data_IF_950749790133
#
_entry.id   IF_950749790133
#
_cell.length_a   1.000
_cell.length_b   1.000
_cell.length_c   1.000
_cell.angle_alpha   90.00
_cell.angle_beta   90.00
_cell.angle_gamma   90.00
#
_symmetry.space_group_name_H-M   'P 1'
#
loop_
_entity.id
_entity.type
_entity.pdbx_description
1 polymer ?
#
# COMPACT_ATOMS: atom_id res chain seq x y z
N UNK A 1 41.60 -23.09 -8.33
CA UNK A 1 40.71 -22.88 -9.02
C UNK A 1 38.97 -23.40 -8.19
N UNK A 2 38.79 -24.94 -7.82
CA UNK A 2 37.81 -24.68 -7.10
C UNK A 2 37.02 -23.69 -5.94
N UNK A 3 38.15 -23.09 -5.30
CA UNK A 3 38.12 -21.92 -3.85
C UNK A 3 37.43 -20.43 -4.52
N UNK A 4 38.20 -20.30 -5.75
CA UNK A 4 37.62 -19.45 -6.32
C UNK A 4 36.54 -19.50 -7.09
N UNK A 5 35.47 -20.51 -7.60
CA UNK A 5 34.42 -20.70 -8.32
C UNK A 5 33.76 -20.15 -7.02
N UNK A 6 34.03 -20.86 -5.96
CA UNK A 6 32.94 -20.83 -4.66
C UNK A 6 32.69 -19.45 -4.36
N UNK A 7 34.44 -18.73 -4.26
CA UNK A 7 33.87 -16.87 -3.82
C UNK A 7 32.59 -16.51 -5.02
N UNK A 8 33.30 -16.85 -6.02
CA UNK A 8 32.20 -15.47 -6.86
C UNK A 8 31.00 -16.40 -7.30
N UNK A 9 30.28 -17.75 -7.36
CA UNK A 9 29.19 -18.03 -6.65
C UNK A 9 28.61 -17.50 -5.77
N UNK A 10 29.36 -17.06 -4.37
CA UNK A 10 29.17 -16.69 -3.13
C UNK A 10 28.23 -15.16 -3.16
N UNK A 11 29.61 -14.67 -4.43
CA UNK A 11 28.93 -13.06 -4.43
C UNK A 11 28.00 -12.51 -5.47
N UNK A 12 27.63 -13.71 -6.39
CA UNK A 12 26.60 -13.70 -7.15
C UNK A 12 25.18 -14.04 -6.96
N UNK A 13 25.58 -14.86 -5.78
CA UNK A 13 24.55 -15.51 -4.34
C UNK A 13 23.95 -13.92 -3.48
N UNK A 14 24.58 -13.42 -3.10
CA UNK A 14 24.38 -11.97 -2.17
C UNK A 14 24.28 -10.81 -3.13
N UNK A 15 24.68 -10.83 -4.29
CA UNK A 15 23.51 -9.26 -5.37
C UNK A 15 22.62 -10.35 -5.89
N UNK A 16 22.32 -11.37 -6.55
CA UNK A 16 20.87 -11.54 -6.59
C UNK A 16 19.77 -11.36 -5.51
N UNK A 17 20.05 -11.93 -3.86
CA UNK A 17 19.82 -11.57 -3.41
C UNK A 17 19.22 -10.07 -2.92
N UNK A 18 19.80 -9.76 -2.66
CA UNK A 18 19.97 -7.79 -2.47
C UNK A 18 19.32 -7.54 -3.27
N UNK A 19 18.97 -7.69 -4.85
CA UNK A 19 18.47 -7.27 -5.81
C UNK A 19 16.94 -7.64 -5.80
N UNK A 20 16.51 -8.89 -5.39
CA UNK A 20 14.89 -9.27 -4.94
C UNK A 20 14.90 -8.61 -4.18
N UNK A 21 15.72 -8.24 -2.86
CA UNK A 21 15.37 -7.87 -1.04
C UNK A 21 14.74 -6.17 -1.92
N UNK A 22 15.62 -5.93 -2.53
CA UNK A 22 15.35 -4.10 -3.19
C UNK A 22 13.81 -4.11 -4.18
N UNK A 23 13.30 -5.23 -4.12
CA UNK A 23 12.31 -4.67 -4.83
C UNK A 23 10.84 -4.26 -3.94
N UNK A 24 10.71 -3.35 -3.63
CA UNK A 24 10.07 -3.01 -2.39
C UNK A 24 8.55 -2.38 -2.97
N UNK A 25 7.44 -2.65 -2.40
CA UNK A 25 6.60 -2.06 -2.57
C UNK A 25 6.54 -0.67 -1.56
N UNK A 26 7.02 0.24 -2.04
CA UNK A 26 6.90 1.61 -1.91
C UNK A 26 5.58 2.80 -1.60
N UNK A 27 5.40 2.96 -0.71
CA UNK A 27 4.16 3.70 -0.46
C UNK A 27 3.50 5.41 -0.44
N UNK A 28 2.75 6.13 -1.40
CA UNK A 28 2.80 7.34 -0.80
C UNK A 28 1.55 7.84 -0.02
N UNK A 29 1.37 8.28 0.81
CA UNK A 29 0.10 8.76 1.63
C UNK A 29 -0.58 9.65 0.80
N UNK A 30 -1.77 9.39 1.51
CA UNK A 30 -2.57 10.64 1.09
C UNK A 30 -3.28 11.55 1.73
N UNK A 31 -3.12 11.07 2.77
CA UNK A 31 -3.40 11.58 4.50
C UNK A 31 -2.20 12.09 5.23
N UNK A 32 -2.12 13.08 6.06
CA UNK A 32 -1.48 13.31 7.25
C UNK A 32 -0.48 12.81 8.19
N UNK A 33 0.57 11.78 8.21
CA UNK A 33 1.03 10.62 8.99
C UNK A 33 1.48 11.22 10.46
N UNK A 34 1.43 12.90 10.86
CA UNK A 34 1.07 13.82 12.15
C UNK A 34 -0.18 13.56 12.74
N UNK A 35 -1.28 13.21 12.28
CA UNK A 35 -2.12 12.91 12.95
C UNK A 35 -2.51 11.92 13.81
N UNK A 36 -2.74 11.59 15.32
CA UNK A 36 -3.01 10.65 16.03
C UNK A 36 -4.13 9.71 15.45
N UNK A 37 -3.64 8.42 15.22
CA UNK A 37 -4.88 7.75 15.09
C UNK A 37 -5.76 7.65 16.26
N UNK A 38 -5.79 8.21 16.91
CA UNK A 38 -7.03 8.23 18.04
C UNK A 38 -8.02 9.23 17.53
N UNK A 39 -8.03 10.39 16.52
CA UNK A 39 -8.48 11.30 15.77
C UNK A 39 -9.09 10.50 14.11
N UNK A 40 -8.69 9.57 14.14
CA UNK A 40 -9.16 8.68 12.90
C UNK A 40 -10.73 8.94 13.36
N UNK A 41 -11.69 9.06 12.17
CA UNK A 41 -12.94 8.82 12.13
C UNK A 41 -13.33 7.30 11.25
N UNK A 42 -14.11 6.14 11.83
CA UNK A 42 -14.66 5.48 11.10
C UNK A 42 -15.26 5.93 10.15
N UNK A 43 -15.88 5.39 8.89
CA UNK A 43 -17.24 5.68 8.41
C UNK A 43 -18.65 4.45 9.06
N UNK A 44 -18.24 3.57 9.58
CA UNK A 44 -19.49 2.84 9.80
C UNK A 44 -19.40 1.65 8.18
N UNK A 45 -19.96 0.95 8.54
CA UNK A 45 -20.35 -0.26 7.16
C UNK A 45 -21.07 0.87 6.56
N UNK A 46 -21.21 1.24 5.22
CA UNK A 46 -21.75 1.87 3.93
C UNK A 46 -22.66 0.81 3.39
N UNK A 47 -23.69 1.37 2.80
CA UNK A 47 -24.65 1.11 1.83
C UNK A 47 -24.06 1.30 -0.01
N UNK A 48 -23.16 2.98 0.28
CA UNK A 48 -23.19 2.90 -1.21
C UNK A 48 -21.66 3.55 -1.14
N UNK A 49 -21.35 4.49 -1.71
CA UNK A 49 -19.83 4.56 -2.18
C UNK A 49 -18.63 5.80 -1.43
N UNK A 50 -17.52 4.96 -1.28
CA UNK A 50 -16.88 6.24 -0.80
C UNK A 50 -15.75 6.65 -2.36
N UNK A 51 -15.69 8.01 -2.49
CA UNK A 51 -15.01 8.71 -3.18
C UNK A 51 -14.07 9.52 -2.95
N UNK A 52 -12.44 8.72 -2.90
CA UNK A 52 -11.60 9.41 -2.54
C UNK A 52 -10.37 10.00 -3.67
N UNK A 53 -10.57 11.34 -4.31
CA UNK A 53 -9.89 11.98 -5.01
C UNK A 53 -8.81 12.42 -4.27
N UNK A 54 -7.49 11.89 -5.69
CA UNK A 54 -6.27 12.89 -5.15
C UNK A 54 -5.23 12.79 -6.43
N UNK A 55 -3.91 13.44 -6.44
CA UNK A 55 -2.93 13.95 -7.19
C UNK A 55 -2.09 12.61 -7.02
N UNK A 56 -1.76 12.35 -8.10
CA UNK A 56 -0.75 11.10 -8.21
C UNK A 56 0.96 11.24 -8.00
N UNK A 57 1.61 10.90 -7.13
CA UNK A 57 2.70 11.63 -6.87
C UNK A 57 3.95 11.08 -7.33
N UNK A 58 3.69 9.31 -7.53
CA UNK A 58 4.58 9.08 -8.24
C UNK A 58 3.98 8.23 -9.62
N UNK A 59 5.24 8.34 -10.89
CA UNK A 59 5.34 7.90 -11.96
C UNK A 59 4.44 6.62 -12.51
N UNK A 60 4.08 5.76 -11.61
CA UNK A 60 3.16 4.40 -11.40
C UNK A 60 2.85 3.90 -10.74
N UNK A 61 1.44 3.30 -10.70
CA UNK A 61 0.90 2.68 -9.52
C UNK A 61 0.41 1.41 -9.91
N UNK A 62 0.40 0.76 -8.24
CA UNK A 62 0.75 -0.89 -8.93
C UNK A 62 -0.88 -1.46 -7.65
N UNK A 63 -0.78 -0.50 -7.01
CA UNK A 63 -2.08 -0.58 -6.31
C UNK A 63 -2.50 0.29 -5.36
N UNK A 64 -4.04 0.04 -4.53
CA UNK A 64 -4.05 0.98 -3.12
C UNK A 64 -4.05 0.53 -2.10
N UNK A 65 -3.40 1.37 -0.94
CA UNK A 65 -3.68 0.36 0.52
C UNK A 65 -4.20 1.33 1.15
N UNK A 66 -5.90 0.96 2.25
CA UNK A 66 -6.90 1.64 2.78
C UNK A 66 -6.89 0.98 4.51
N UNK A 67 -6.78 1.48 5.08
CA UNK A 67 -7.43 1.33 6.66
C UNK A 67 -8.66 0.77 6.55
N UNK A 68 -8.81 -0.88 6.96
CA UNK A 68 -10.05 -1.33 6.62
C UNK A 68 -10.83 -2.10 8.44
N UNK A 69 -12.01 -1.63 8.89
CA UNK A 69 -11.90 -1.96 9.58
C UNK A 69 -13.57 -2.99 9.82
N UNK A 70 -13.00 -4.28 10.24
CA UNK A 70 -14.46 -5.71 10.12
C UNK A 70 -15.76 -4.94 10.57
N UNK A 71 -16.69 -4.79 10.52
CA UNK A 71 -17.85 -4.94 11.36
C UNK A 71 -18.44 -5.79 11.54
N UNK A 72 -19.07 -6.63 12.56
CA UNK A 72 -19.71 -8.09 12.32
C UNK A 72 -19.39 -9.10 11.47
N UNK A 73 -20.02 -9.85 10.96
CA UNK A 73 -19.52 -11.62 10.47
C UNK A 73 -20.54 -11.67 9.32
N UNK A 74 -20.25 -10.83 7.89
CA UNK A 74 -20.43 -12.06 6.78
C UNK A 74 -19.63 -12.66 6.21
N UNK A 75 -19.54 -14.44 5.91
CA UNK A 75 -18.20 -14.57 5.75
C UNK A 75 -18.14 -14.29 4.28
N UNK A 76 -18.70 -14.28 3.37
CA UNK A 76 -18.89 -14.20 1.84
C UNK A 76 -18.53 -12.65 1.69
N UNK A 77 -18.45 -11.99 1.89
CA UNK A 77 -18.45 -10.41 1.63
C UNK A 77 -17.26 -9.82 1.17
N UNK A 78 -17.02 -9.04 -0.14
CA UNK A 78 -16.16 -8.53 -0.84
C UNK A 78 -16.21 -6.87 -0.67
N UNK A 79 -14.90 -6.27 -0.77
CA UNK A 79 -14.59 -4.60 -0.92
C UNK A 79 -13.90 -4.50 -2.33
N UNK A 80 -14.75 -3.88 -2.93
CA UNK A 80 -14.35 -3.65 -4.20
C UNK A 80 -13.64 -2.45 -4.38
N UNK A 81 -13.02 -2.28 -4.97
CA UNK A 81 -11.73 -0.46 -5.65
C UNK A 81 -11.71 -0.71 -7.07
N UNK A 82 -12.23 0.80 -7.48
CA UNK A 82 -12.03 1.14 -8.95
C UNK A 82 -10.92 2.38 -8.69
N UNK A 83 -9.97 2.51 -9.76
CA UNK A 83 -9.50 3.72 -10.21
C UNK A 83 -10.17 4.14 -11.61
N UNK A 84 -10.32 5.65 -11.33
CA UNK A 84 -11.02 6.79 -12.78
C UNK A 84 -9.90 7.81 -12.69
N UNK A 85 -9.52 7.82 -13.57
CA UNK A 85 -8.55 8.60 -14.52
C UNK A 85 -9.30 9.98 -14.56
N UNK A 86 -9.39 11.03 -13.94
CA UNK A 86 -10.50 12.20 -13.94
C UNK A 86 -9.83 13.12 -15.01
N UNK A 87 -8.62 12.76 -16.18
CA UNK A 87 -8.25 13.54 -17.49
C UNK A 87 -8.89 12.51 -18.58
N UNK A 88 -8.99 11.48 -18.25
CA UNK A 88 -10.09 10.72 -19.13
C UNK A 88 -10.99 10.42 -19.06
N UNK A 89 -12.02 10.08 -17.63
CA UNK A 89 -13.13 10.04 -17.33
C UNK A 89 -13.17 8.19 -17.15
N UNK A 90 -11.97 7.60 -17.07
CA UNK A 90 -12.22 6.04 -17.69
C UNK A 90 -11.65 5.01 -16.17
N UNK A 91 -12.51 4.40 -16.12
CA UNK A 91 -11.98 3.48 -14.92
C UNK A 91 -10.41 2.98 -15.50
N UNK A 92 -9.28 2.60 -14.93
CA UNK A 92 -7.72 2.28 -15.46
C UNK A 92 -7.68 1.46 -14.24
N UNK A 93 -7.98 1.32 -13.49
CA UNK A 93 -8.00 -0.18 -12.38
C UNK A 93 -9.35 -0.34 -11.76
N UNK A 94 -9.09 -1.64 -11.23
CA UNK A 94 -9.89 -2.72 -10.48
C UNK A 94 -8.98 -3.59 -9.42
N UNK A 95 -9.90 -3.28 -8.44
CA UNK A 95 -9.59 -4.56 -7.39
C UNK A 95 -10.56 -4.95 -6.35
N UNK A 96 -10.17 -6.18 -5.81
CA UNK A 96 -11.24 -6.43 -5.00
C UNK A 96 -10.76 -7.45 -3.87
N UNK A 97 -11.17 -7.36 -2.96
CA UNK A 97 -10.75 -8.44 -1.70
C UNK A 97 -12.09 -8.87 -0.82
N UNK A 98 -12.00 -10.33 -0.54
CA UNK A 98 -13.08 -11.04 0.33
C UNK A 98 -12.50 -10.44 1.71
N UNK A 99 -13.70 -10.77 2.53
CA UNK A 99 -13.24 -10.03 3.74
C UNK A 99 -12.45 -11.17 4.88
N UNK A 100 -12.40 -12.27 4.06
CA UNK A 100 -11.49 -13.22 4.84
C UNK A 100 -9.91 -12.92 4.71
N UNK A 101 -9.78 -12.30 4.04
CA UNK A 101 -8.53 -11.94 3.37
C UNK A 101 -8.06 -10.19 4.03
N UNK A 102 -9.09 -9.73 4.71
CA UNK A 102 -9.00 -8.46 4.96
C UNK A 102 -8.56 -8.67 6.49
N UNK A 103 -7.21 -7.69 6.67
CA UNK A 103 -6.60 -7.71 8.18
C UNK A 103 -7.52 -6.73 8.63
N UNK A 104 -8.23 -6.97 9.72
CA UNK A 104 -9.37 -5.73 10.54
C UNK A 104 -8.31 -5.01 11.23
N UNK A 105 -8.76 -3.53 11.41
CA UNK A 105 -8.12 -2.40 11.91
C UNK A 105 -6.72 -1.95 11.20
N UNK A 106 -6.21 -3.10 10.29
CA UNK A 106 -5.01 -3.02 9.59
C UNK A 106 -5.01 -2.29 7.97
N UNK A 107 -3.92 -2.14 7.35
CA UNK A 107 -3.79 -1.58 5.77
C UNK A 107 -3.93 -2.73 5.23
N UNK A 108 -4.64 -2.99 4.38
CA UNK A 108 -5.11 -3.39 3.30
C UNK A 108 -4.52 -3.28 1.83
N UNK A 109 -4.01 -4.32 0.99
CA UNK A 109 -3.42 -3.88 -0.30
C UNK A 109 -4.38 -4.18 -1.20
N UNK A 110 -5.01 -3.42 -1.55
CA UNK A 110 -5.47 -3.50 -3.05
C UNK A 110 -5.13 -3.58 -4.36
N UNK A 111 -4.44 -4.76 -4.85
CA UNK A 111 -3.41 -4.82 -5.92
C UNK A 111 -4.28 -4.56 -7.33
N UNK A 112 -3.58 -4.12 -8.27
CA UNK A 112 -3.82 -4.09 -10.01
C UNK A 112 -3.04 -4.15 -11.06
N UNK A 113 -2.82 -3.89 -12.16
CA UNK A 113 -2.09 -4.04 -13.13
C UNK A 113 -1.60 -2.71 -13.07
N UNK A 114 -0.10 -2.81 -13.44
CA UNK A 114 0.27 -1.83 -13.39
C UNK A 114 -0.11 -0.48 -13.91
N UNK A 115 -0.44 0.64 -14.06
CA UNK A 115 -0.74 2.15 -14.15
C UNK A 115 0.46 2.92 -14.41
N UNK A 116 0.79 3.51 -15.58
CA UNK A 116 2.18 4.21 -15.60
C UNK A 116 1.75 5.79 -16.38
N UNK A 117 2.66 6.63 -16.50
CA UNK A 117 2.68 7.74 -16.36
C UNK A 117 1.57 8.63 -15.55
N UNK A 118 1.48 8.47 -14.51
CA UNK A 118 0.65 9.06 -13.51
C UNK A 118 0.87 10.12 -12.97
N UNK A 119 2.26 10.31 -12.76
CA UNK A 119 2.60 11.45 -11.96
C UNK A 119 1.83 12.85 -12.25
N UNK A 120 1.55 13.29 -11.55
CA UNK A 120 0.60 15.04 -11.63
C UNK A 120 -0.77 14.69 -11.80
N UNK A 121 -1.26 13.49 -12.01
CA UNK A 121 -2.61 13.65 -13.15
C UNK A 121 -3.39 13.19 -12.00
N UNK A 122 -4.43 13.37 -12.24
CA UNK A 122 -5.54 13.38 -10.80
C UNK A 122 -6.76 12.20 -10.88
N UNK A 123 -6.93 11.23 -9.88
CA UNK A 123 -7.73 10.07 -9.76
C UNK A 123 -8.69 10.38 -8.44
N UNK A 124 -9.31 9.56 -9.22
CA UNK A 124 -10.84 9.39 -8.22
C UNK A 124 -10.70 8.22 -7.85
N UNK A 125 -10.21 7.55 -6.20
CA UNK A 125 -10.67 5.85 -6.03
C UNK A 125 -11.85 5.83 -6.25
N UNK A 126 -12.53 4.88 -6.02
CA UNK A 126 -13.93 3.99 -5.79
C UNK A 126 -13.76 3.61 -4.40
N UNK A 127 -14.45 3.18 -3.16
CA UNK A 127 -14.64 2.42 -2.64
C UNK A 127 -15.88 1.93 -2.47
N UNK A 128 -16.53 0.75 -2.57
CA UNK A 128 -17.52 -0.19 -2.31
C UNK A 128 -17.36 -1.95 -1.37
N UNK A 129 -18.86 -1.48 -0.45
CA UNK A 129 -18.70 -2.62 0.21
C UNK A 129 -19.98 -3.46 -0.06
N UNK A 130 -20.40 -3.59 -1.84
CA UNK A 130 -21.66 -4.40 -2.65
C UNK A 130 -22.50 -5.44 -1.37
N UNK A 131 -21.42 -6.07 -0.93
CA UNK A 131 -22.27 -7.26 0.56
C UNK A 131 -22.64 -6.49 1.92
N UNK A 132 -21.96 -5.39 2.25
CA UNK A 132 -22.25 -4.91 3.08
C UNK A 132 -24.05 -4.45 3.88
N UNK A 133 -24.37 -5.03 4.95
CA UNK A 133 -25.47 -4.51 5.49
C UNK A 133 -24.99 -3.51 6.84
N UNK A 134 -25.96 -2.28 6.05
CA UNK A 134 -25.78 -1.16 6.95
C UNK A 134 -26.62 -1.38 8.51
N UNK A 135 -27.74 -2.32 7.75
CA UNK A 135 -29.05 -2.07 9.35
C UNK A 135 -28.30 -3.20 10.62
N UNK A 136 -27.66 -3.99 9.94
CA UNK A 136 -27.18 -4.95 10.84
C UNK A 136 -25.51 -4.70 11.28
N UNK A 137 -24.74 -3.90 10.70
CA UNK A 137 -23.65 -3.27 10.15
C UNK A 137 -22.41 -4.53 10.43
N UNK A 138 -23.10 -5.07 9.35
CA UNK A 138 -22.12 -6.25 8.84
C UNK A 138 -20.93 -6.00 7.84
N UNK A 139 -19.62 -6.08 7.58
CA UNK A 139 -19.12 -5.58 6.66
C UNK A 139 -17.65 -4.82 7.05
N UNK A 140 -17.28 -4.09 6.10
CA UNK A 140 -16.25 -2.88 6.04
C UNK A 140 -16.40 -1.14 6.50
N UNK A 141 -16.00 -1.16 7.37
CA UNK A 141 -15.77 0.05 7.47
C UNK A 141 -14.63 0.53 7.09
N UNK A 142 -13.92 1.88 6.91
CA UNK A 142 -13.13 2.66 6.32
C UNK A 142 -12.19 3.99 7.72
N UNK A 143 -11.18 3.82 7.59
CA UNK A 143 -11.19 5.24 8.38
C UNK A 143 -10.72 6.68 7.55
N UNK A 144 -11.28 7.22 8.12
CA UNK A 144 -10.43 8.73 7.30
C UNK A 144 -10.10 9.57 8.69
N UNK A 145 -9.04 11.23 8.18
CA UNK A 145 -9.13 11.87 9.12
C UNK A 145 -10.23 13.00 9.13
N UNK A 146 -10.49 13.93 9.76
CA UNK A 146 -11.07 15.15 9.66
C UNK A 146 -10.71 16.20 9.20
N UNK A 147 -9.89 15.99 8.41
CA UNK A 147 -9.18 17.41 7.64
C UNK A 147 -8.71 17.06 6.34
N UNK A 148 -8.59 17.79 5.28
CA UNK A 148 -8.98 17.71 3.61
C UNK A 148 -7.51 18.06 3.56
N UNK A 149 -6.59 17.04 3.25
CA UNK A 149 -5.32 17.09 2.57
C UNK A 149 -5.28 17.87 1.37
N UNK A 150 -4.06 18.77 1.02
CA UNK A 150 -4.53 19.31 -0.55
C UNK A 150 -4.10 18.79 -1.46
N UNK A 151 -4.95 18.97 -2.76
CA UNK A 151 -5.26 17.98 -3.99
C UNK A 151 -5.91 16.75 -3.80
N UNK A 152 -6.84 16.51 -2.51
CA UNK A 152 -7.35 15.69 -1.94
C UNK A 152 -8.90 16.09 -2.10
N UNK A 153 -10.25 15.00 -2.15
CA UNK A 153 -11.68 15.71 -1.95
C UNK A 153 -12.41 14.42 -1.52
N UNK A 154 -12.66 14.29 -0.67
CA UNK A 154 -13.57 13.26 -0.07
C UNK A 154 -15.30 13.03 -0.04
N UNK A 155 -15.67 11.98 -0.85
CA UNK A 155 -17.47 12.12 -0.81
C UNK A 155 -17.21 10.56 -0.11
N UNK A 156 -18.44 10.81 0.85
CA UNK A 156 -19.40 9.66 1.37
C UNK A 156 -20.63 9.83 1.48
N UNK A 157 -21.12 8.37 0.20
CA UNK A 157 -22.51 8.41 -0.06
C UNK A 157 -22.77 9.81 -0.65
N UNK A 158 -22.41 9.90 -1.46
CA UNK A 158 -22.58 11.61 -2.36
C UNK A 158 -22.70 12.41 -1.59
N UNK A 159 -22.03 12.80 -0.31
CA UNK A 159 -22.09 14.18 0.53
C UNK A 159 -20.64 14.22 0.46
N UNK A 160 -19.87 15.70 -0.26
CA UNK A 160 -18.94 16.55 0.49
C UNK A 160 -18.57 15.88 1.95
N UNK A 161 -17.66 15.24 2.35
CA UNK A 161 -16.89 15.41 3.55
C UNK A 161 -15.58 16.07 4.11
N UNK A 162 -15.61 16.73 4.75
CA UNK A 162 -14.22 17.36 5.49
C UNK A 162 -13.30 16.39 5.85
N UNK A 163 -12.05 15.77 5.16
CA UNK A 163 -11.57 14.97 5.32
C UNK A 163 -10.56 14.05 4.58
N UNK A 164 -9.88 13.14 4.58
CA UNK A 164 -9.06 12.26 3.78
C UNK A 164 -9.06 11.04 4.43
N UNK A 165 -9.49 9.90 3.41
CA UNK A 165 -9.13 8.93 3.63
C UNK A 165 -8.31 7.96 3.91
N UNK A 166 -7.61 7.18 4.83
CA UNK A 166 -6.54 6.87 5.68
C UNK A 166 -6.16 5.74 4.50
N UNK A 167 -5.67 6.22 3.60
CA UNK A 167 -5.05 5.17 2.37
C UNK A 167 -3.57 5.93 1.61
N UNK A 168 -3.36 5.01 0.84
CA UNK A 168 -2.05 4.79 0.76
C UNK A 168 -2.25 4.53 -1.16
N UNK A 169 -1.08 5.32 -1.92
CA UNK A 169 -1.02 4.63 -3.29
C UNK A 169 0.19 3.43 -2.66
N UNK A 170 0.23 2.13 -3.87
CA UNK A 170 1.40 1.80 -4.02
C UNK A 170 2.06 1.75 -4.78
N UNK A 171 3.72 1.12 -4.77
CA UNK A 171 4.00 1.50 -6.28
C UNK A 171 5.56 0.50 -5.94
N UNK A 172 5.48 -0.44 -7.01
CA UNK A 172 6.59 -1.56 -6.61
C UNK A 172 7.60 -1.18 -7.81
N UNK A 173 8.65 -0.80 -6.55
CA UNK A 173 10.30 -0.27 -7.42
C UNK A 173 11.17 -1.21 -7.06
N UNK A 174 12.42 -1.30 -8.01
CA UNK A 174 13.54 -1.31 -7.15
C UNK A 174 14.08 -0.39 -6.92
N UNK A 175 14.29 -0.25 -5.42
CA UNK A 175 14.72 0.91 -5.06
C UNK A 175 16.79 0.74 -4.54
N UNK A 176 17.28 1.29 -5.23
CA UNK A 176 18.80 1.56 -5.26
C UNK A 176 19.57 1.65 -3.82
N UNK A 177 18.53 2.44 -2.81
CA UNK A 177 19.17 2.95 -1.62
C UNK A 177 19.32 1.74 -1.09
N UNK A 178 18.39 0.59 -0.67
CA UNK A 178 17.87 -0.37 -0.13
C UNK A 178 19.04 -1.43 -0.46
N UNK A 179 18.49 -1.38 -1.95
CA UNK A 179 19.74 -1.87 -2.37
C UNK A 179 21.43 -2.33 -2.02
N UNK A 180 21.42 -1.05 -2.18
CA UNK A 180 23.32 -0.96 -1.07
C UNK A 180 23.40 -1.09 -0.50
N UNK A 181 22.66 -0.36 0.35
CA UNK A 181 22.32 -1.15 2.06
C UNK A 181 22.34 -1.93 2.41
N UNK A 182 21.86 -3.09 1.99
CA UNK A 182 21.66 -4.64 2.04
C UNK A 182 22.82 -5.20 1.72
N UNK A 183 23.62 -4.64 0.49
CA UNK A 183 24.85 -5.19 0.11
C UNK A 183 25.55 -4.79 0.83
N UNK A 184 26.06 -3.52 1.50
CA UNK A 184 27.34 -2.95 2.25
C UNK A 184 26.82 -3.63 3.60
N UNK A 185 25.56 -4.15 4.14
CA UNK A 185 25.24 -5.13 5.61
C UNK A 185 25.74 -6.23 5.53
N UNK A 186 25.70 -6.49 4.36
CA UNK A 186 26.10 -8.73 4.37
C UNK A 186 27.53 -8.41 4.05
N UNK A 187 28.76 -7.39 3.46
CA UNK A 187 29.32 -7.35 3.35
C UNK A 187 30.24 -7.19 5.08
N UNK A 188 29.98 -5.84 5.62
CA UNK A 188 30.22 -5.94 6.67
C UNK A 188 29.92 -6.69 7.92
N UNK A 189 28.80 -8.10 8.12
CA UNK A 189 28.49 -8.89 8.38
C UNK A 189 29.97 -9.81 8.12
N UNK A 190 30.16 -10.61 6.76
CA UNK A 190 31.39 -11.50 6.24
C UNK A 190 32.67 -11.04 6.93
N UNK A 191 32.66 -10.18 6.79
CA UNK A 191 33.90 -9.61 7.47
C UNK A 191 34.14 -9.06 8.46
N UNK A 192 32.93 -8.88 9.30
CA UNK A 192 33.01 -9.28 10.99
C UNK A 192 33.13 -10.13 11.16
N UNK A 193 32.07 -11.40 10.92
CA UNK A 193 32.43 -12.41 11.52
C UNK A 193 33.66 -13.58 11.12
N UNK A 194 34.23 -12.78 9.88
CA UNK A 194 35.90 -13.26 9.26
C UNK A 194 37.03 -12.81 10.77
N UNK A 195 36.61 -11.37 11.14
CA UNK A 195 37.73 -10.94 11.85
C UNK A 195 37.13 -11.10 13.04
N UNK A 196 36.23 -12.19 13.95
CA UNK A 196 35.90 -12.50 15.58
C UNK A 196 36.46 -14.11 14.81
N UNK A 197 36.20 -14.36 13.94
CA UNK A 197 37.00 -16.17 13.84
C UNK A 197 38.47 -15.83 13.49
N UNK A 198 39.50 -14.62 13.30
CA UNK A 198 40.79 -14.39 13.58
C UNK A 198 40.72 -14.44 15.34
N UNK A 199 40.56 -13.61 15.87
CA UNK A 199 40.21 -12.85 16.82
C UNK A 199 40.09 -14.15 17.99
N UNK A 200 39.65 -15.22 17.73
CA UNK A 200 39.16 -16.49 18.84
C UNK A 200 39.55 -17.71 18.62
N UNK A 201 41.08 -17.59 17.41
CA UNK A 201 41.79 -18.48 16.82
C UNK A 201 43.45 -18.35 17.50
#
# INVERSE_FOLDING_TARGET
MKKIMKWVIGIAVIIMFSFFYAHIAKTHILYDNRVDTSKYMGTGVLSGKIEQKFVSEEDCLDGITIKCSIQGTPADSTVKISLKDDETGKIVAKSELKLKDIKNSKFNVFRFDRISECKGKTYTLYVENPEGDVEKTLGVGFSYEPKTEKGTELLINGNNVDGTLIAKTVTNRFDMETFCVVLLFVLYIVFFVKFLYRLFK
#
